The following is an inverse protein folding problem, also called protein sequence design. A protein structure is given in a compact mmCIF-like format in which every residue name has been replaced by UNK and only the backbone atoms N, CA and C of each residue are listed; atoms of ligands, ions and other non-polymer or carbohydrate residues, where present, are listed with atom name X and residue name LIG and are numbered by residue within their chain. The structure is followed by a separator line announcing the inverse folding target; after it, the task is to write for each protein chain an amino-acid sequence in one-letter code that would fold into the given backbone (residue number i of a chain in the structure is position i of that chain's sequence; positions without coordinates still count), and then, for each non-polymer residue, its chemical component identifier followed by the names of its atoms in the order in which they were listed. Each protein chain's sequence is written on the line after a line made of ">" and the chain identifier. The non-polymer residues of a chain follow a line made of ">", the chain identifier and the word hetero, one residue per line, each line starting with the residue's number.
data_IF_864538058859
#
_entry.id   IF_864538058859
#
_cell.length_a   1.000
_cell.length_b   1.000
_cell.length_c   1.000
_cell.angle_alpha   90.00
_cell.angle_beta   90.00
_cell.angle_gamma   90.00
#
_symmetry.space_group_name_H-M   'P 1'
#
loop_
_entity.id
_entity.type
_entity.pdbx_description
1 polymer ?
#
# COMPACT_ATOMS: atom_id res chain seq x y z
N UNK A 1 -5.73 9.39 15.22
CA UNK A 1 -5.75 9.04 14.26
C UNK A 1 -4.28 9.15 13.52
N UNK A 2 -4.07 11.02 13.27
CA UNK A 2 -3.24 11.79 12.50
C UNK A 2 -1.60 11.40 13.50
N UNK A 3 -1.77 11.53 14.87
CA UNK A 3 -0.50 11.72 15.78
C UNK A 3 -0.19 10.26 15.75
N UNK A 4 -0.76 9.34 15.92
CA UNK A 4 -0.23 7.73 15.50
C UNK A 4 0.25 7.43 14.31
N UNK A 5 -0.14 8.25 12.90
CA UNK A 5 0.74 8.03 11.93
C UNK A 5 2.20 9.12 12.02
N UNK A 6 2.34 9.21 12.74
CA UNK A 6 3.39 10.28 13.25
C UNK A 6 4.81 9.44 13.64
N UNK A 7 4.15 8.87 14.82
CA UNK A 7 4.91 7.95 15.73
C UNK A 7 5.51 6.47 14.67
N UNK A 8 6.57 6.35 15.67
CA UNK A 8 7.51 4.88 14.71
C UNK A 8 8.18 4.92 13.52
N UNK A 9 8.00 4.12 12.43
CA UNK A 9 8.97 4.38 11.56
C UNK A 9 8.05 4.95 10.36
N UNK A 10 8.41 6.37 10.37
CA UNK A 10 8.14 7.00 9.50
C UNK A 10 8.51 7.15 7.92
N UNK A 11 7.56 7.66 6.43
CA UNK A 11 8.56 7.47 5.60
C UNK A 11 9.62 8.70 5.54
N UNK A 12 10.44 8.19 4.55
CA UNK A 12 11.48 9.66 4.55
C UNK A 12 11.15 11.25 4.25
N UNK A 13 10.52 10.98 3.51
CA UNK A 13 9.38 12.20 3.03
C UNK A 13 8.96 12.86 3.93
N UNK A 14 7.89 12.35 4.84
CA UNK A 14 7.23 12.82 6.02
C UNK A 14 8.14 13.08 6.93
N UNK A 15 9.45 11.99 7.53
CA UNK A 15 10.39 12.59 8.22
C UNK A 15 11.45 14.37 7.83
N UNK A 16 11.65 14.36 6.36
CA UNK A 16 12.04 15.68 5.90
C UNK A 16 10.56 16.97 6.12
N UNK A 17 10.00 16.42 6.38
CA UNK A 17 8.57 17.53 6.42
C UNK A 17 8.63 17.72 7.85
N UNK A 18 8.51 17.11 9.01
CA UNK A 18 8.61 17.44 10.37
C UNK A 18 9.54 18.05 10.41
N UNK A 19 10.96 18.09 10.18
CA UNK A 19 12.35 18.69 10.35
C UNK A 19 12.29 20.70 9.94
N UNK A 20 11.26 20.51 9.69
CA UNK A 20 11.00 22.17 9.31
C UNK A 20 9.54 22.26 9.48
N UNK A 21 8.71 21.63 9.74
CA UNK A 21 7.19 21.59 10.11
C UNK A 21 6.59 21.27 11.51
N UNK A 22 5.85 21.70 12.17
CA UNK A 22 5.79 21.28 13.63
C UNK A 22 4.14 20.17 13.06
N UNK A 23 4.10 19.45 13.91
CA UNK A 23 2.41 18.38 13.44
C UNK A 23 1.11 19.33 13.09
N UNK A 24 1.14 20.46 14.36
CA UNK A 24 -0.02 21.25 13.58
C UNK A 24 -0.25 21.80 12.77
N UNK A 25 1.31 22.42 11.83
CA UNK A 25 1.63 23.19 10.59
C UNK A 25 1.22 22.06 9.79
N UNK A 26 1.03 20.64 9.55
CA UNK A 26 1.07 19.56 8.70
C UNK A 26 -0.68 19.17 8.75
N UNK A 27 -1.03 19.44 9.92
CA UNK A 27 -2.39 19.21 9.99
C UNK A 27 -3.61 20.70 9.34
N UNK A 28 -2.71 21.73 9.56
CA UNK A 28 -3.54 22.99 8.90
C UNK A 28 -3.21 22.73 7.04
N UNK A 29 -2.33 22.60 6.74
CA UNK A 29 -1.98 22.04 5.27
C UNK A 29 -2.75 21.14 4.99
N UNK A 30 -3.24 19.82 5.36
CA UNK A 30 -3.79 19.31 5.35
C UNK A 30 -5.42 19.19 4.98
N UNK A 31 -6.08 20.65 6.38
CA UNK A 31 -7.08 20.97 6.28
C UNK A 31 -7.01 21.64 5.44
N UNK A 32 -5.97 22.79 4.53
CA UNK A 32 -6.55 23.43 3.34
C UNK A 32 -6.52 22.84 2.08
N UNK A 33 -5.68 21.88 2.00
CA UNK A 33 -5.40 21.15 1.31
C UNK A 33 -7.11 20.33 0.36
N UNK A 34 -7.83 19.96 2.06
CA UNK A 34 -9.46 19.58 1.97
C UNK A 34 -10.52 20.36 1.76
N UNK A 35 -9.90 21.60 2.29
CA UNK A 35 -10.91 22.86 1.83
C UNK A 35 -10.80 23.16 -0.09
N UNK A 36 -9.55 23.24 -0.64
CA UNK A 36 -9.42 23.25 -1.59
C UNK A 36 -10.00 22.75 -2.95
N UNK A 37 -9.92 21.50 -2.42
CA UNK A 37 -9.82 19.91 -3.16
C UNK A 37 -10.83 18.98 -2.27
N UNK A 38 -11.99 19.22 -2.04
CA UNK A 38 -12.78 18.46 -1.20
C UNK A 38 -13.25 16.87 -1.63
N UNK A 39 -13.28 17.02 -2.85
CA UNK A 39 -14.15 15.77 -3.71
C UNK A 39 -12.70 15.39 -4.12
N UNK A 40 -11.81 15.72 -4.53
CA UNK A 40 -10.62 14.82 -4.64
C UNK A 40 -9.92 14.29 -3.39
N UNK A 41 -9.72 14.83 -2.51
CA UNK A 41 -9.31 14.21 -1.09
C UNK A 41 -10.50 13.18 -0.51
N UNK A 42 -11.99 13.78 -0.75
CA UNK A 42 -12.58 12.15 0.03
C UNK A 42 -12.35 11.07 -0.76
N UNK A 43 -12.20 11.24 -2.12
CA UNK A 43 -12.22 10.10 -2.89
C UNK A 43 -10.95 9.54 -2.78
N UNK A 44 -9.37 10.15 -2.55
CA UNK A 44 -8.34 9.22 -2.11
C UNK A 44 -8.41 8.76 -0.44
N UNK A 45 -9.02 9.24 0.20
CA UNK A 45 -9.37 8.51 1.49
C UNK A 45 -10.64 7.23 1.29
N UNK A 46 -11.44 7.47 0.41
CA UNK A 46 -12.16 5.92 -0.31
C UNK A 46 -11.83 5.42 -0.62
N UNK A 47 -10.42 5.41 -1.32
CA UNK A 47 -9.73 4.72 -2.19
C UNK A 47 -9.07 3.70 -1.14
N UNK A 48 -8.46 4.33 -0.45
CA UNK A 48 -7.71 3.85 0.86
C UNK A 48 -8.25 2.97 1.77
N UNK A 49 -9.59 2.86 2.11
CA UNK A 49 -10.47 2.47 2.48
C UNK A 49 -11.01 1.31 1.90
N UNK A 50 -11.17 1.17 0.37
CA UNK A 50 -11.68 0.31 -0.62
C UNK A 50 -10.27 -0.89 0.01
N UNK A 51 -8.96 -0.47 -0.38
CA UNK A 51 -7.65 -1.06 -0.29
C UNK A 51 -7.44 -1.90 0.55
N UNK A 52 -8.04 -1.32 2.23
CA UNK A 52 -7.73 -2.03 3.47
C UNK A 52 -8.81 -2.96 3.69
N UNK A 53 -9.91 -2.72 2.85
CA UNK A 53 -11.76 -3.87 2.76
C UNK A 53 -10.81 -4.69 2.17
N UNK A 54 -10.01 -4.94 0.83
CA UNK A 54 -9.49 -5.69 0.14
C UNK A 54 -8.37 -6.84 0.81
N UNK A 55 -7.74 -5.70 1.31
CA UNK A 55 -6.51 -5.96 1.97
C UNK A 55 -7.01 -7.56 2.96
N UNK A 56 -7.84 -7.08 3.99
CA UNK A 56 -8.59 -7.86 5.14
C UNK A 56 -9.25 -9.39 4.25
N UNK A 57 -9.74 -8.96 3.67
CA UNK A 57 -10.86 -10.25 2.56
C UNK A 57 -9.05 -11.37 2.08
N UNK A 58 -8.40 -10.91 1.18
CA UNK A 58 -7.58 -11.31 0.90
C UNK A 58 -6.68 -11.99 1.92
N UNK A 59 -6.31 -11.27 3.06
CA UNK A 59 -5.93 -11.76 4.08
C UNK A 59 -6.24 -13.08 4.98
N UNK A 60 -8.04 -13.29 4.93
CA UNK A 60 -9.03 -13.85 5.96
C UNK A 60 -8.70 -15.38 4.56
N UNK A 61 -8.80 -14.96 3.48
CA UNK A 61 -8.41 -16.26 2.45
C UNK A 61 -7.69 -17.02 2.06
N UNK A 62 -6.45 -16.24 2.55
CA UNK A 62 -5.26 -16.52 1.69
C UNK A 62 -3.85 -16.95 3.42
N UNK A 63 -4.34 -16.01 4.31
CA UNK A 63 -3.76 -16.30 5.80
C UNK A 63 -2.17 -15.75 5.06
N UNK A 64 -1.66 -15.32 6.40
CA UNK A 64 -0.28 -14.18 6.14
C UNK A 64 0.69 -15.66 5.25
N UNK A 65 0.82 -17.06 5.62
CA UNK A 65 1.66 -17.85 4.81
C UNK A 65 1.81 -17.94 3.10
N UNK A 66 1.10 -17.14 2.51
CA UNK A 66 1.25 -16.64 0.90
C UNK A 66 2.43 -15.66 0.70
N UNK A 67 2.42 -14.82 2.18
CA UNK A 67 3.43 -13.94 1.71
C UNK A 67 5.12 -14.53 2.10
N UNK A 68 4.55 -15.01 3.35
CA UNK A 68 5.81 -15.52 4.42
C UNK A 68 6.52 -17.06 3.36
N UNK A 69 6.10 -17.57 2.55
CA UNK A 69 6.52 -18.82 1.71
C UNK A 69 6.93 -20.12 2.72
N UNK A 70 5.70 -20.04 3.75
CA UNK A 70 5.44 -21.05 4.14
C UNK A 70 6.29 -20.79 5.69
N UNK A 71 7.13 -19.57 5.68
CA UNK A 71 8.00 -19.59 6.84
C UNK A 71 7.35 -18.67 7.99
N UNK A 72 8.15 -18.49 9.20
CA UNK A 72 7.75 -17.67 10.48
C UNK A 72 8.46 -16.32 10.50
N UNK A 73 9.18 -15.89 9.70
CA UNK A 73 9.72 -14.88 9.21
C UNK A 73 10.75 -14.18 10.39
N UNK A 74 10.81 -15.12 10.79
CA UNK A 74 12.16 -15.37 12.24
C UNK A 74 13.21 -14.48 12.03
N UNK A 75 14.27 -14.94 10.90
CA UNK A 75 15.13 -14.12 10.55
C UNK A 75 15.63 -13.18 9.26
N UNK A 76 16.31 -12.90 8.70
CA UNK A 76 16.91 -11.48 7.90
C UNK A 76 16.10 -12.67 6.62
N UNK A 77 16.99 -13.50 6.50
CA UNK A 77 16.26 -14.18 4.70
C UNK A 77 15.21 -14.71 4.38
N UNK A 78 14.24 -15.13 5.92
CA UNK A 78 13.06 -15.45 5.40
C UNK A 78 12.49 -14.04 5.09
N UNK A 79 12.22 -12.67 5.71
CA UNK A 79 12.10 -11.82 5.34
C UNK A 79 12.27 -11.17 3.85
N UNK A 80 13.63 -10.78 3.20
CA UNK A 80 14.08 -11.17 2.27
C UNK A 80 13.43 -11.80 1.19
N UNK A 81 13.08 -12.83 1.31
CA UNK A 81 12.48 -13.78 0.73
C UNK A 81 10.96 -13.70 0.41
N UNK A 82 10.53 -13.22 1.77
CA UNK A 82 9.37 -12.51 1.09
C UNK A 82 8.90 -11.33 0.78
N UNK A 83 9.84 -10.36 0.87
CA UNK A 83 9.92 -8.98 -0.08
C UNK A 83 10.35 -9.53 -1.01
N UNK A 84 11.36 -10.10 -1.67
CA UNK A 84 11.19 -10.51 -3.15
C UNK A 84 9.90 -10.76 -3.55
N UNK A 85 9.10 -12.06 -2.95
CA UNK A 85 8.03 -12.96 -3.46
C UNK A 85 7.26 -11.21 -3.66
N UNK A 86 7.03 -10.71 -3.00
CA UNK A 86 5.94 -9.23 -2.94
C UNK A 86 6.48 -8.82 -4.07
N UNK A 87 8.08 -8.30 -4.48
CA UNK A 87 8.57 -7.81 -5.68
C UNK A 87 7.67 -8.50 -6.82
N UNK A 88 7.75 -9.77 -7.12
CA UNK A 88 7.64 -10.59 -8.33
C UNK A 88 5.85 -10.53 -8.28
N UNK A 89 5.21 -10.36 -7.43
CA UNK A 89 3.89 -9.98 -7.77
C UNK A 89 3.08 -8.87 -8.04
N UNK A 90 4.17 -7.79 -7.34
CA UNK A 90 3.90 -6.28 -7.96
C UNK A 90 4.31 -6.05 -9.70
N UNK A 91 5.46 -6.90 -10.02
CA UNK A 91 5.90 -6.71 -11.36
C UNK A 91 4.98 -7.62 -11.88
N UNK A 92 4.36 -8.89 -12.23
CA UNK A 92 2.86 -9.23 -12.65
C UNK A 92 2.00 -8.30 -12.69
N UNK A 93 2.04 -7.44 -11.83
CA UNK A 93 0.54 -6.39 -12.08
C UNK A 93 1.15 -5.23 -13.13
N UNK A 94 2.53 -4.92 -12.92
CA UNK A 94 2.98 -3.72 -13.81
C UNK A 94 3.14 -4.46 -15.18
N UNK A 95 2.74 -5.34 -15.77
CA UNK A 95 3.26 -6.35 -16.81
C UNK A 95 1.44 -6.36 -17.00
N UNK A 96 0.66 -6.97 -16.57
CA UNK A 96 -0.06 -6.51 -16.73
C UNK A 96 -1.11 -5.24 -17.02
N UNK A 97 -0.79 -4.41 -16.64
CA UNK A 97 -1.16 -2.90 -16.77
C UNK A 97 -0.73 -2.44 -18.12
N UNK A 98 0.90 -2.63 -18.48
CA UNK A 98 1.08 -2.75 -19.47
C UNK A 98 0.70 -3.18 -20.98
N UNK A 99 0.50 -4.68 -20.65
CA UNK A 99 -0.28 -5.18 -21.31
C UNK A 99 -1.85 -4.51 -21.95
N UNK A 100 -2.57 -4.69 -20.85
CA UNK A 100 -4.27 -4.13 -21.35
C UNK A 100 -4.25 -2.46 -21.45
N UNK A 101 -3.41 -1.50 -20.96
CA UNK A 101 -3.38 0.06 -21.28
C UNK A 101 -2.70 0.46 -22.48
N UNK A 102 -1.16 -0.51 -22.89
CA UNK A 102 -0.18 0.41 -23.99
C UNK A 102 -0.88 -0.66 -25.19
N UNK A 103 -1.50 -1.78 -24.80
CA UNK A 103 -1.48 -2.74 -26.13
C UNK A 103 -2.28 -3.38 -26.62
N UNK A 104 -3.72 -3.16 -25.69
CA UNK A 104 -4.73 -3.86 -26.26
C UNK A 104 -6.32 -2.51 -26.49
N UNK A 105 -5.94 -1.73 -25.34
CA UNK A 105 -6.68 -0.81 -25.45
C UNK A 105 -8.47 -1.22 -25.00
N UNK A 106 -8.32 -2.57 -24.21
CA UNK A 106 -9.42 -3.23 -23.89
C UNK A 106 -9.83 -2.90 -22.85
N UNK A 107 -10.86 -3.25 -22.12
CA UNK A 107 -11.66 -3.69 -20.67
C UNK A 107 -11.61 -4.94 -20.50
N UNK A 108 -10.53 -5.51 -19.64
CA UNK A 108 -10.81 -7.28 -19.45
C UNK A 108 -11.95 -7.98 -18.76
N UNK A 109 -12.33 -8.81 -19.50
CA UNK A 109 -13.79 -9.90 -18.58
C UNK A 109 -13.88 -9.69 -16.93
N UNK A 110 -12.24 -9.91 -16.56
CA UNK A 110 -12.01 -10.55 -15.51
C UNK A 110 -11.51 -9.80 -14.19
N UNK A 111 -10.60 -9.00 -14.96
CA UNK A 111 -9.67 -8.17 -13.58
C UNK A 111 -9.74 -6.85 -14.55
N UNK A 112 -10.46 -5.64 -14.25
CA UNK A 112 -10.10 -3.95 -14.52
C UNK A 112 -8.33 -3.56 -14.45
N UNK A 113 -8.24 -2.57 -15.29
CA UNK A 113 -6.80 -2.11 -15.00
C UNK A 113 -6.78 -1.30 -13.56
N UNK A 114 -7.97 -0.50 -12.94
CA UNK A 114 -8.03 -0.44 -11.66
C UNK A 114 -7.94 -1.32 -10.97
N UNK A 115 -8.45 -2.39 -10.51
CA UNK A 115 -8.16 -3.71 -9.76
C UNK A 115 -6.50 -3.92 -9.79
N UNK A 116 -5.29 -3.75 -10.82
CA UNK A 116 -4.38 -3.79 -10.77
C UNK A 116 -3.49 -2.35 -10.28
N UNK A 117 -4.12 -1.30 -10.46
CA UNK A 117 -3.31 -0.69 -9.43
C UNK A 117 -3.81 -1.15 -7.63
N UNK A 118 -4.81 -1.14 -7.78
CA UNK A 118 -5.16 -0.86 -5.87
C UNK A 118 -4.28 -2.29 -5.55
N UNK A 119 -3.99 -3.33 -6.48
CA UNK A 119 -3.15 -4.72 -6.22
C UNK A 119 -1.85 -4.18 -5.98
N UNK A 120 -1.28 -3.36 -6.55
CA UNK A 120 0.20 -3.13 -6.82
C UNK A 120 0.25 -1.71 -5.12
N UNK A 121 -0.81 -0.91 -4.48
CA UNK A 121 -1.40 -0.14 -3.97
C UNK A 121 -1.18 -1.10 -2.27
N UNK A 122 -2.16 -2.07 -2.66
CA UNK A 122 -1.58 -3.45 -0.93
C UNK A 122 -0.59 -3.91 -0.79
N UNK A 123 -0.07 -4.58 -2.30
CA UNK A 123 1.71 -4.71 -2.27
C UNK A 123 2.75 -3.89 -1.37
N UNK A 124 2.78 -2.86 -1.80
CA UNK A 124 3.37 -1.60 -1.31
C UNK A 124 3.18 -1.13 0.32
N UNK A 125 1.83 -1.55 1.21
CA UNK A 125 1.78 -1.88 2.61
C UNK A 125 2.07 -3.19 2.70
N UNK A 126 1.81 -4.12 2.48
CA UNK A 126 2.30 -5.62 2.55
C UNK A 126 3.56 -5.38 2.73
N UNK A 127 4.21 -4.88 1.64
CA UNK A 127 5.63 -4.76 2.08
C UNK A 127 6.15 -4.39 2.96
N UNK A 128 5.98 -3.10 3.43
CA UNK A 128 5.66 -2.54 5.03
C UNK A 128 5.82 -3.33 5.94
N UNK A 129 4.23 -4.03 5.99
CA UNK A 129 4.18 -4.85 7.32
C UNK A 129 5.24 -6.19 7.52
N UNK A 130 6.17 -6.89 5.86
CA UNK A 130 6.75 -7.23 6.55
C UNK A 130 8.00 -6.96 6.99
N UNK A 131 8.48 -5.41 6.74
CA UNK A 131 9.56 -4.78 6.27
C UNK A 131 9.34 -4.24 8.25
N UNK A 132 8.20 -3.98 8.98
CA UNK A 132 8.11 -4.20 10.09
C UNK A 132 8.20 -4.79 11.14
N UNK A 133 7.84 -6.12 10.62
CA UNK A 133 8.06 -7.11 11.63
C UNK A 133 6.90 -7.44 11.47
N UNK A 134 5.29 -7.23 11.46
CA UNK A 134 4.50 -7.33 12.16
C UNK A 134 3.13 -7.75 11.04
N UNK A 135 4.31 -8.61 9.73
CA UNK A 135 3.23 -9.29 9.02
C UNK A 135 2.87 -10.71 10.04
N UNK A 136 1.57 -11.12 9.55
CA UNK A 136 0.94 -12.19 10.38
C UNK A 136 1.45 -12.15 11.92
N UNK A 137 1.49 -11.42 12.71
CA UNK A 137 1.76 -11.01 14.42
C UNK A 137 0.65 -10.87 14.59
#
# INVERSE_FOLDING_TARGET
>A
AFENALKGNIPSALRRVLETKTPEQVQEIIANMYKEYPIMMKEFLRILNQMYIVFALKQNDYGPGNIALGTQLKNQNEINAARKAVLVRTQDKINRMVNLDLLKNTEPANESLADSWEDTGVYSVIAQLVIRGVWGK
#
